data_IF_937342611747
#
_entry.id   IF_937342611747
#
_cell.length_a   1.000
_cell.length_b   1.000
_cell.length_c   1.000
_cell.angle_alpha   90.00
_cell.angle_beta   90.00
_cell.angle_gamma   90.00
#
_symmetry.space_group_name_H-M   'P 1'
#
loop_
_entity.id
_entity.type
_entity.pdbx_description
1 polymer ?
#
# COMPACT_ATOMS: atom_id res chain seq x y z
N UNK A 1 -7.58 -74.47 1.97
CA UNK A 1 -6.57 -73.91 2.65
C UNK A 1 -7.06 -72.47 2.29
N UNK A 2 -7.24 -72.16 3.73
CA UNK A 2 -7.72 -70.68 3.67
C UNK A 2 -7.07 -69.37 3.25
N UNK A 3 -7.44 -68.32 2.05
CA UNK A 3 -7.20 -66.95 1.93
C UNK A 3 -7.71 -66.26 2.20
N UNK A 4 -8.24 -66.21 3.65
CA UNK A 4 -8.75 -64.85 4.07
C UNK A 4 -7.34 -63.95 5.24
N UNK A 5 -7.42 -63.35 5.30
CA UNK A 5 -6.63 -62.39 6.51
C UNK A 5 -5.66 -61.04 6.37
N UNK A 6 -5.54 -60.59 4.56
CA UNK A 6 -4.55 -59.72 4.80
C UNK A 6 -5.41 -58.41 4.44
N UNK A 7 -6.30 -58.08 3.54
CA UNK A 7 -7.46 -56.95 3.26
C UNK A 7 -7.54 -56.37 4.64
N UNK A 8 -8.06 -56.77 5.64
CA UNK A 8 -8.67 -56.73 7.24
C UNK A 8 -8.00 -55.54 7.92
N UNK A 9 -6.36 -56.57 8.05
CA UNK A 9 -5.07 -55.93 8.41
C UNK A 9 -4.64 -54.54 8.25
N UNK A 10 -4.61 -54.39 6.70
CA UNK A 10 -4.13 -53.32 6.35
C UNK A 10 -5.53 -51.89 6.39
N UNK A 11 -6.47 -52.60 6.36
CA UNK A 11 -7.64 -51.41 6.68
C UNK A 11 -7.63 -50.84 7.75
N UNK A 12 -7.78 -51.48 9.30
CA UNK A 12 -7.78 -51.16 9.91
C UNK A 12 -6.10 -50.53 10.86
N UNK A 13 -4.97 -50.52 10.02
CA UNK A 13 -3.64 -49.79 10.19
C UNK A 13 -3.81 -48.62 9.70
N UNK A 14 -4.66 -48.46 8.39
CA UNK A 14 -4.99 -47.45 7.60
C UNK A 14 -5.92 -46.45 8.62
N UNK A 15 -7.21 -46.57 8.86
CA UNK A 15 -7.97 -46.73 10.07
C UNK A 15 -7.41 -45.48 11.36
N UNK A 16 -6.19 -46.64 12.02
CA UNK A 16 -5.55 -46.50 13.01
C UNK A 16 -4.95 -45.05 12.90
N UNK A 17 -4.43 -45.01 11.69
CA UNK A 17 -3.15 -44.15 11.28
C UNK A 17 -4.11 -42.54 11.50
N UNK A 18 -5.44 -42.82 10.41
CA UNK A 18 -6.07 -41.53 10.04
C UNK A 18 -6.65 -40.74 11.48
N UNK A 19 -6.84 -41.79 12.34
CA UNK A 19 -7.05 -41.30 13.60
C UNK A 19 -5.90 -40.61 14.45
N UNK A 20 -4.98 -41.08 14.20
CA UNK A 20 -3.74 -40.71 14.93
C UNK A 20 -3.42 -39.00 14.36
N UNK A 21 -3.42 -39.17 13.18
CA UNK A 21 -3.60 -37.94 12.26
C UNK A 21 -4.58 -37.21 12.17
N UNK A 22 -5.75 -37.41 12.68
CA UNK A 22 -7.04 -36.42 12.92
C UNK A 22 -7.22 -36.30 14.65
N UNK A 23 -6.59 -36.70 15.03
CA UNK A 23 -5.88 -35.98 16.49
C UNK A 23 -5.31 -35.14 16.52
N UNK A 24 -3.78 -34.98 15.88
CA UNK A 24 -2.94 -34.29 16.04
C UNK A 24 -3.12 -32.85 15.49
N UNK A 25 -4.23 -33.07 14.46
CA UNK A 25 -4.03 -31.82 13.52
C UNK A 25 -5.54 -31.17 13.59
N UNK A 26 -5.74 -29.77 13.65
CA UNK A 26 -7.12 -29.36 13.72
C UNK A 26 -7.83 -29.43 12.27
N UNK A 27 -8.77 -29.72 12.31
CA UNK A 27 -9.87 -30.23 10.99
C UNK A 27 -9.45 -29.44 10.02
N UNK A 28 -9.43 -30.29 9.25
CA UNK A 28 -9.49 -29.77 7.23
C UNK A 28 -11.25 -29.77 7.06
N UNK A 29 -11.82 -29.16 7.49
CA UNK A 29 -13.03 -28.81 6.86
C UNK A 29 -13.27 -27.20 6.04
N UNK A 30 -12.90 -27.38 4.59
CA UNK A 30 -13.40 -26.94 3.32
C UNK A 30 -12.89 -27.63 2.03
N UNK A 31 -13.54 -28.50 1.69
CA UNK A 31 -13.52 -28.82 0.22
C UNK A 31 -14.64 -28.31 -0.61
N UNK A 32 -14.69 -27.30 -0.51
CA UNK A 32 -15.71 -26.92 -1.80
C UNK A 32 -15.36 -27.48 -3.14
N UNK A 33 -16.34 -28.05 -3.77
CA UNK A 33 -15.99 -28.80 -5.19
C UNK A 33 -16.13 -27.74 -6.22
N UNK A 34 -14.74 -27.42 -6.91
CA UNK A 34 -15.10 -27.28 -8.36
C UNK A 34 -13.88 -28.51 -9.54
N UNK A 35 -14.54 -28.86 -10.55
CA UNK A 35 -14.17 -29.80 -11.04
C UNK A 35 -12.88 -29.15 -12.19
N UNK A 36 -12.04 -29.14 -12.53
CA UNK A 36 -11.63 -30.27 -14.13
C UNK A 36 -10.29 -29.79 -14.23
N UNK A 37 -9.28 -31.37 -14.37
CA UNK A 37 -8.46 -31.33 -14.88
C UNK A 37 -7.05 -31.76 -14.42
N UNK A 38 -7.42 -32.75 -13.18
CA UNK A 38 -5.69 -33.44 -12.41
C UNK A 38 -5.99 -34.34 -12.40
N UNK A 39 -6.25 -35.73 -13.24
CA UNK A 39 -6.44 -36.93 -12.77
C UNK A 39 -4.49 -38.29 -12.18
N UNK A 40 -3.96 -37.66 -13.06
CA UNK A 40 -2.46 -37.95 -12.67
C UNK A 40 -2.00 -37.29 -11.53
N UNK A 41 -2.09 -35.93 -11.39
CA UNK A 41 -1.68 -35.53 -10.42
C UNK A 41 -1.90 -35.89 -8.64
N UNK A 42 -3.21 -36.14 -8.61
CA UNK A 42 -4.15 -36.21 -7.70
C UNK A 42 -3.26 -37.75 -6.66
N UNK A 43 -3.21 -38.55 -7.74
CA UNK A 43 -3.07 -40.53 -7.20
C UNK A 43 -1.34 -40.10 -6.95
N UNK A 44 -0.37 -39.20 -7.14
CA UNK A 44 0.97 -39.12 -7.21
C UNK A 44 1.31 -37.88 -5.79
N UNK A 45 0.10 -36.75 -5.37
CA UNK A 45 0.38 -36.09 -4.38
C UNK A 45 -0.15 -37.15 -3.15
N UNK A 46 -1.39 -38.45 -3.20
CA UNK A 46 -1.93 -38.56 -2.32
C UNK A 46 -0.75 -39.97 -1.55
N UNK A 47 0.18 -40.56 -3.00
CA UNK A 47 1.33 -41.40 -2.64
C UNK A 47 2.46 -40.49 -1.67
N UNK A 48 2.77 -39.11 -1.83
CA UNK A 48 3.55 -38.29 -1.35
C UNK A 48 2.92 -38.45 0.53
N UNK A 49 1.95 -37.61 0.34
CA UNK A 49 0.77 -37.76 1.77
C UNK A 49 1.14 -38.97 2.30
N UNK A 50 1.04 -40.14 1.54
CA UNK A 50 1.34 -40.96 2.71
C UNK A 50 2.37 -41.62 3.35
N UNK A 51 3.52 -41.39 2.16
CA UNK A 51 4.66 -41.20 2.71
C UNK A 51 5.51 -40.62 3.92
N UNK A 52 5.16 -39.00 3.91
CA UNK A 52 5.00 -38.65 4.91
C UNK A 52 4.08 -38.71 6.25
N UNK A 53 3.27 -38.85 6.14
CA UNK A 53 2.16 -39.69 7.15
C UNK A 53 3.59 -40.82 7.76
N UNK A 54 3.40 -41.64 7.12
CA UNK A 54 4.17 -42.82 7.57
C UNK A 54 5.69 -42.44 8.38
N UNK A 55 6.10 -41.45 7.26
CA UNK A 55 7.72 -41.02 8.35
C UNK A 55 7.55 -40.53 9.49
N UNK A 56 6.19 -39.29 9.40
CA UNK A 56 6.23 -38.62 10.76
C UNK A 56 5.75 -39.47 11.79
N UNK A 57 5.29 -40.51 11.86
CA UNK A 57 4.82 -41.55 12.58
C UNK A 57 6.22 -42.32 13.16
N UNK A 58 6.75 -42.65 12.29
CA UNK A 58 8.20 -43.24 12.65
C UNK A 58 9.11 -42.20 13.61
N UNK A 59 9.15 -40.97 13.13
CA UNK A 59 9.89 -40.04 13.63
C UNK A 59 9.93 -39.85 15.11
N UNK A 60 7.75 -39.54 15.15
CA UNK A 60 7.40 -39.54 16.76
C UNK A 60 7.89 -40.62 17.41
N UNK A 61 7.78 -41.79 17.18
CA UNK A 61 8.30 -42.88 18.01
C UNK A 61 9.70 -42.84 18.21
N UNK A 62 10.34 -42.42 17.29
CA UNK A 62 12.27 -42.36 17.60
C UNK A 62 12.58 -41.18 18.97
N UNK A 63 11.65 -40.18 18.64
CA UNK A 63 11.40 -38.93 19.21
C UNK A 63 11.34 -39.32 20.47
N UNK A 64 10.62 -39.92 20.90
CA UNK A 64 9.64 -40.59 22.37
C UNK A 64 11.02 -41.56 22.84
N UNK A 65 11.09 -42.34 22.44
CA UNK A 65 11.99 -43.25 22.60
C UNK A 65 13.44 -42.42 23.21
N UNK A 66 13.51 -41.72 22.61
CA UNK A 66 15.42 -40.91 22.46
C UNK A 66 14.97 -40.11 23.34
N UNK A 67 14.09 -39.10 23.78
CA UNK A 67 13.63 -38.64 25.08
C UNK A 67 13.67 -39.37 26.29
N UNK A 68 12.99 -40.58 26.10
CA UNK A 68 12.89 -41.20 27.41
C UNK A 68 13.69 -41.43 28.65
N UNK A 69 14.93 -41.59 27.98
CA UNK A 69 16.48 -41.55 29.68
C UNK A 69 16.32 -40.75 29.71
N UNK A 70 16.29 -39.01 29.20
CA UNK A 70 16.47 -37.48 29.95
C UNK A 70 15.28 -37.62 31.16
N UNK A 71 14.02 -37.65 30.23
CA UNK A 71 12.74 -37.86 31.07
C UNK A 71 12.65 -38.80 32.53
N UNK A 72 13.09 -40.15 32.51
CA UNK A 72 13.59 -41.23 33.12
C UNK A 72 14.56 -40.75 34.35
N UNK A 73 15.19 -39.79 34.09
CA UNK A 73 16.15 -39.16 35.25
C UNK A 73 15.66 -38.03 35.82
N UNK A 74 14.63 -37.27 35.40
CA UNK A 74 14.02 -36.28 35.89
C UNK A 74 13.11 -36.36 36.94
N UNK A 75 12.93 -35.80 37.86
CA UNK A 75 12.39 -36.11 39.06
C UNK A 75 11.13 -35.08 38.76
N UNK A 76 10.57 -34.68 38.16
CA UNK A 76 9.56 -33.73 37.47
C UNK A 76 8.73 -35.06 36.54
N UNK A 77 9.51 -36.05 36.70
CA UNK A 77 8.47 -37.02 35.61
C UNK A 77 7.26 -37.37 36.34
N UNK A 78 6.03 -37.90 35.62
CA UNK A 78 4.73 -38.26 36.13
C UNK A 78 4.88 -39.59 36.56
N UNK A 79 4.26 -40.09 37.88
CA UNK A 79 4.47 -41.47 37.83
C UNK A 79 3.61 -42.88 37.47
N UNK A 80 2.55 -41.93 36.26
CA UNK A 80 1.63 -42.68 35.35
C UNK A 80 2.23 -42.64 34.27
N UNK A 81 3.59 -41.63 33.75
CA UNK A 81 4.04 -40.89 32.46
C UNK A 81 3.52 -42.36 31.39
N UNK A 82 4.41 -44.04 32.27
CA UNK A 82 4.32 -44.78 31.22
C UNK A 82 2.93 -45.72 30.70
N UNK A 83 1.81 -45.33 31.37
CA UNK A 83 0.78 -45.94 30.73
C UNK A 83 0.10 -44.64 29.96
N UNK A 84 0.03 -43.94 29.58
CA UNK A 84 -0.30 -43.07 28.78
C UNK A 84 0.01 -43.56 27.39
N UNK A 85 -1.09 -42.65 26.53
CA UNK A 85 -0.72 -43.04 25.08
C UNK A 85 0.26 -42.31 24.17
N UNK A 86 1.26 -42.54 23.49
CA UNK A 86 2.16 -41.83 22.63
C UNK A 86 1.74 -40.60 22.52
N UNK A 87 0.73 -40.28 22.35
CA UNK A 87 -0.19 -38.82 21.97
C UNK A 87 0.00 -37.85 23.30
N UNK A 88 -0.45 -38.27 24.51
CA UNK A 88 -0.20 -37.81 25.47
C UNK A 88 0.83 -37.85 26.10
N UNK A 89 1.82 -38.13 25.91
CA UNK A 89 3.37 -38.59 26.17
C UNK A 89 3.62 -37.12 25.12
N UNK A 90 3.63 -37.28 23.81
CA UNK A 90 3.98 -36.04 23.01
C UNK A 90 3.91 -34.45 23.91
N UNK A 91 2.39 -34.64 23.94
CA UNK A 91 2.34 -33.13 24.33
C UNK A 91 2.21 -33.07 25.39
N UNK A 92 2.91 -34.09 26.45
CA UNK A 92 3.73 -33.21 28.19
C UNK A 92 5.30 -33.30 27.85
N UNK A 93 5.95 -33.75 26.59
CA UNK A 93 7.12 -33.64 26.35
C UNK A 93 7.30 -32.10 25.53
N UNK A 94 6.35 -31.74 25.15
CA UNK A 94 6.05 -30.55 24.67
C UNK A 94 5.84 -29.55 25.80
N UNK A 95 5.21 -29.37 26.26
CA UNK A 95 4.60 -28.59 27.31
C UNK A 95 5.87 -28.59 28.20
N UNK A 96 6.38 -28.95 28.79
CA UNK A 96 7.44 -29.32 29.71
C UNK A 96 8.81 -29.52 29.27
N UNK A 97 8.94 -28.89 27.76
CA UNK A 97 10.67 -29.16 27.34
C UNK A 97 11.24 -28.22 27.52
N UNK A 98 10.96 -27.30 28.34
CA UNK A 98 12.05 -26.05 29.79
C UNK A 98 12.49 -27.28 30.44
N UNK A 99 11.61 -27.92 31.65
CA UNK A 99 12.06 -28.78 32.77
C UNK A 99 12.71 -29.55 31.93
N UNK A 100 12.87 -30.59 30.79
CA UNK A 100 13.63 -31.43 30.50
C UNK A 100 14.88 -31.64 29.87
N UNK A 101 14.99 -30.06 29.25
CA UNK A 101 16.06 -29.49 28.83
C UNK A 101 16.33 -27.89 29.11
N UNK A 102 16.50 -27.53 30.19
CA UNK A 102 16.50 -26.12 31.16
C UNK A 102 17.67 -25.71 29.65
N UNK A 103 18.74 -26.00 29.02
CA UNK A 103 19.73 -25.09 28.21
C UNK A 103 19.55 -24.64 27.19
N UNK A 104 17.79 -24.77 26.47
CA UNK A 104 17.39 -24.71 25.61
C UNK A 104 17.12 -23.02 25.34
N UNK A 105 17.80 -21.46 25.17
CA UNK A 105 17.11 -20.44 25.15
C UNK A 105 15.83 -20.51 24.94
N UNK A 106 15.00 -19.16 26.14
CA UNK A 106 13.74 -19.06 25.04
C UNK A 106 12.92 -18.83 24.11
N UNK A 107 13.62 -18.13 23.41
CA UNK A 107 13.22 -17.74 22.07
C UNK A 107 13.20 -19.03 21.01
N UNK A 108 13.83 -20.12 21.55
CA UNK A 108 14.30 -21.51 20.69
C UNK A 108 13.17 -22.56 21.18
N UNK A 109 12.63 -22.11 22.33
CA UNK A 109 11.39 -23.20 22.36
C UNK A 109 10.37 -23.67 21.86
N UNK A 110 10.27 -23.13 20.48
CA UNK A 110 9.10 -23.25 19.28
C UNK A 110 10.15 -24.69 18.74
N UNK A 111 10.84 -24.34 18.93
CA UNK A 111 12.07 -25.18 17.29
C UNK A 111 12.18 -26.62 17.54
N UNK A 112 11.92 -27.11 18.93
CA UNK A 112 11.84 -28.73 18.96
C UNK A 112 10.49 -29.30 18.52
N UNK A 113 9.25 -28.54 19.40
CA UNK A 113 7.80 -28.51 18.83
C UNK A 113 7.74 -28.51 16.88
N UNK A 114 8.29 -27.73 16.81
CA UNK A 114 8.13 -27.42 15.22
C UNK A 114 8.85 -28.79 14.74
N UNK A 115 9.39 -29.50 14.71
CA UNK A 115 10.40 -30.99 14.65
C UNK A 115 9.09 -31.45 14.41
N UNK A 116 8.17 -31.70 14.91
CA UNK A 116 7.10 -33.15 15.19
C UNK A 116 6.09 -32.94 14.22
N UNK A 117 5.66 -31.68 13.61
CA UNK A 117 5.07 -30.98 12.35
C UNK A 117 5.40 -31.53 10.77
N UNK A 118 4.92 -31.49 10.04
CA UNK A 118 4.77 -31.21 8.01
C UNK A 118 5.64 -29.45 8.02
N UNK A 119 6.12 -30.08 7.52
CA UNK A 119 6.73 -28.60 6.77
C UNK A 119 5.65 -27.65 6.25
N UNK A 120 4.95 -28.17 5.19
CA UNK A 120 3.88 -27.95 4.48
C UNK A 120 2.24 -27.80 5.42
N UNK A 121 1.44 -26.79 5.39
CA UNK A 121 0.77 -26.91 6.28
C UNK A 121 -0.86 -26.47 5.24
N UNK A 122 -1.12 -27.23 4.42
CA UNK A 122 -1.61 -27.13 3.45
C UNK A 122 -2.57 -25.63 3.30
N UNK A 123 -2.24 -24.83 3.65
CA UNK A 123 -3.12 -23.48 3.26
C UNK A 123 -2.64 -23.28 2.18
N UNK A 124 -4.01 -22.41 1.43
CA UNK A 124 -3.67 -21.80 0.08
C UNK A 124 -2.72 -21.24 -0.28
N UNK A 125 -1.76 -20.66 -0.97
CA UNK A 125 -0.86 -19.59 -1.31
C UNK A 125 -1.77 -18.19 -1.21
N UNK A 126 -3.30 -18.39 -1.36
CA UNK A 126 -3.63 -17.44 -1.87
C UNK A 126 -4.30 -16.82 0.20
N UNK A 127 -4.12 -17.75 1.06
CA UNK A 127 -4.48 -17.49 1.99
C UNK A 127 -4.34 -16.79 2.87
N UNK A 128 -4.42 -15.48 3.55
CA UNK A 128 -3.92 -14.56 4.60
C UNK A 128 -4.06 -15.17 5.86
N UNK A 129 -3.01 -15.03 6.76
CA UNK A 129 -3.00 -15.24 8.00
C UNK A 129 -3.91 -14.63 8.62
N UNK A 130 -4.72 -14.59 9.47
CA UNK A 130 -5.94 -14.31 10.42
C UNK A 130 -5.36 -13.02 11.22
N UNK A 131 -3.97 -12.80 11.62
CA UNK A 131 -3.06 -12.35 12.17
C UNK A 131 -2.51 -11.17 11.63
N UNK A 132 -2.64 -11.08 10.17
CA UNK A 132 -1.95 -10.60 9.21
C UNK A 132 -3.19 -9.17 8.70
N UNK A 133 -3.09 -8.41 9.66
CA UNK A 133 -3.87 -6.74 9.00
C UNK A 133 -2.64 -6.56 7.50
N UNK A 134 -3.23 -6.61 6.76
CA UNK A 134 -3.24 -6.06 5.09
C UNK A 134 -3.12 -4.75 5.24
N UNK A 135 -3.89 -3.96 6.28
CA UNK A 135 -3.92 -2.52 6.34
C UNK A 135 -2.86 -1.66 6.52
N UNK A 136 -2.06 -2.61 8.10
CA UNK A 136 -0.96 -2.18 8.51
C UNK A 136 0.17 -2.48 8.04
N UNK A 137 0.14 -3.22 6.71
CA UNK A 137 1.10 -3.84 5.92
C UNK A 137 1.20 -2.73 4.84
N UNK A 138 0.27 -1.43 4.54
CA UNK A 138 0.14 -0.82 3.63
C UNK A 138 0.45 0.86 3.76
N UNK A 139 1.29 1.42 3.27
CA UNK A 139 1.27 3.04 3.31
C UNK A 139 2.27 3.65 4.24
N UNK A 140 3.01 4.71 3.62
CA UNK A 140 3.55 5.73 4.34
C UNK A 140 3.52 6.91 3.17
N UNK A 141 2.48 7.56 2.63
CA UNK A 141 3.28 8.48 1.58
C UNK A 141 2.04 9.24 2.12
N UNK A 142 0.72 8.56 2.51
CA UNK A 142 -0.02 9.62 2.91
C UNK A 142 0.01 10.11 4.33
N UNK A 143 0.13 9.18 5.22
CA UNK A 143 0.80 9.45 6.98
C UNK A 143 1.23 11.00 7.42
N UNK A 144 2.59 11.48 6.41
CA UNK A 144 2.64 12.61 6.82
C UNK A 144 1.65 13.83 6.10
N UNK A 145 0.72 13.64 6.09
CA UNK A 145 -0.38 14.38 5.20
C UNK A 145 -1.51 14.41 6.14
N UNK A 146 -2.38 13.22 6.91
CA UNK A 146 -3.03 13.19 7.60
C UNK A 146 -3.11 13.74 8.83
N UNK A 147 -1.58 13.03 9.38
CA UNK A 147 -0.86 13.50 11.09
C UNK A 147 -0.75 14.82 10.92
N UNK A 148 -0.23 15.42 10.01
CA UNK A 148 -0.47 17.05 10.22
C UNK A 148 -1.37 17.46 10.57
N UNK A 149 -2.61 17.35 10.04
CA UNK A 149 -3.84 17.72 10.48
C UNK A 149 -4.75 18.63 9.73
N UNK A 150 -3.84 18.99 9.08
CA UNK A 150 -4.29 20.58 7.75
C UNK A 150 -4.66 19.96 6.66
N UNK A 151 -5.17 19.00 6.33
CA UNK A 151 -6.07 18.19 5.10
C UNK A 151 -7.12 17.52 5.21
N UNK A 152 -7.35 17.18 6.21
CA UNK A 152 -8.46 15.91 6.93
C UNK A 152 -9.89 16.15 5.95
N UNK A 153 -10.33 17.77 5.82
CA UNK A 153 -11.45 18.24 5.80
C UNK A 153 -11.06 19.03 4.37
N UNK A 154 -12.47 19.19 3.50
CA UNK A 154 -12.32 20.30 2.41
C UNK A 154 -11.96 21.20 3.01
N UNK A 155 -12.24 21.85 3.75
CA UNK A 155 -12.50 23.17 4.34
C UNK A 155 -10.51 23.40 4.11
N UNK A 156 -10.03 22.31 5.29
CA UNK A 156 -8.25 22.79 5.50
C UNK A 156 -7.51 22.13 4.23
N UNK A 157 -8.36 20.96 3.47
CA UNK A 157 -7.55 20.89 1.97
C UNK A 157 -7.03 22.28 1.46
N UNK A 158 -8.66 23.03 1.12
CA UNK A 158 -8.73 23.95 0.50
C UNK A 158 -7.58 24.99 0.80
N UNK A 159 -7.32 25.68 1.98
CA UNK A 159 -6.08 26.16 2.80
C UNK A 159 -4.84 25.64 2.03
N UNK A 160 -4.87 24.25 2.26
CA UNK A 160 -3.12 23.94 2.25
C UNK A 160 -3.34 24.15 0.66
N UNK A 161 -3.76 23.55 0.05
CA UNK A 161 -3.64 23.19 -1.60
C UNK A 161 -4.10 24.60 -2.07
N UNK A 162 -4.70 25.52 -1.73
CA UNK A 162 -4.81 26.70 -2.53
C UNK A 162 -2.65 27.73 -1.80
N UNK A 163 -2.15 27.20 -0.81
CA UNK A 163 -0.74 27.57 0.23
C UNK A 163 0.18 27.17 -0.99
N UNK A 164 0.31 25.63 -1.31
CA UNK A 164 1.16 24.73 -2.24
C UNK A 164 0.71 25.45 -3.69
N UNK A 165 -0.54 25.71 -4.18
CA UNK A 165 -0.57 26.29 -5.76
C UNK A 165 0.47 27.68 -5.66
N UNK A 166 -0.10 28.66 -4.70
CA UNK A 166 0.71 30.22 -4.30
C UNK A 166 2.48 29.80 -4.81
N UNK A 167 2.98 28.73 -3.54
CA UNK A 167 4.34 28.33 -3.66
C UNK A 167 4.78 27.80 -4.92
N UNK A 168 4.16 26.85 -5.16
CA UNK A 168 4.84 26.33 -6.87
C UNK A 168 4.63 27.36 -7.76
N UNK A 169 3.90 28.19 -7.67
CA UNK A 169 3.56 29.60 -8.78
C UNK A 169 4.59 30.30 -9.08
N UNK A 170 5.08 30.97 -7.49
CA UNK A 170 6.00 31.60 -7.35
C UNK A 170 7.38 31.25 -7.49
N UNK A 171 7.94 30.06 -7.09
CA UNK A 171 8.78 29.21 -7.64
C UNK A 171 8.99 29.02 -9.29
N UNK A 172 8.02 28.84 -9.96
CA UNK A 172 8.44 28.81 -11.48
C UNK A 172 7.89 30.28 -12.22
N UNK A 173 7.35 31.38 -11.11
CA UNK A 173 7.73 32.85 -11.82
C UNK A 173 8.75 33.56 -11.38
N UNK A 174 9.65 33.25 -10.58
CA UNK A 174 10.58 34.39 -9.73
C UNK A 174 12.10 33.31 -9.32
N UNK A 175 12.99 34.20 -9.18
CA UNK A 175 14.23 33.05 -8.65
C UNK A 175 14.31 32.65 -7.61
N UNK A 176 14.02 31.58 -7.60
CA UNK A 176 14.18 31.05 -5.96
C UNK A 176 15.32 30.99 -5.08
N UNK A 177 16.48 31.30 -5.61
CA UNK A 177 17.86 31.35 -5.59
C UNK A 177 18.17 32.47 -4.73
N UNK A 178 17.95 34.01 -5.22
CA UNK A 178 18.34 34.93 -4.45
C UNK A 178 17.49 35.31 -3.33
N UNK A 179 18.38 35.47 -1.90
CA UNK A 179 18.08 35.98 -0.96
C UNK A 179 17.04 36.70 -0.99
N UNK A 180 15.80 37.17 -0.32
CA UNK A 180 14.89 37.73 -0.07
C UNK A 180 13.88 37.71 -1.26
N UNK A 181 13.92 37.41 -2.52
CA UNK A 181 12.74 36.85 -3.12
C UNK A 181 11.29 36.32 -2.98
N UNK A 182 10.55 36.08 -2.97
CA UNK A 182 8.75 35.62 -3.05
C UNK A 182 9.31 34.12 -2.75
N UNK A 183 9.94 33.77 -4.00
CA UNK A 183 10.39 31.85 -4.43
C UNK A 183 10.79 31.53 -3.47
N UNK A 184 12.25 32.37 -3.07
CA UNK A 184 13.64 31.76 -1.82
C UNK A 184 12.61 32.10 -0.71
N UNK A 185 11.97 32.37 -0.14
CA UNK A 185 10.93 32.81 0.98
C UNK A 185 10.14 31.57 1.48
N UNK A 186 9.47 31.32 0.02
CA UNK A 186 8.09 30.43 0.06
C UNK A 186 8.91 28.72 0.35
N UNK A 187 10.81 28.65 -0.87
CA UNK A 187 11.45 27.64 -0.23
C UNK A 187 11.64 27.35 1.40
N UNK A 188 12.18 28.19 1.61
CA UNK A 188 12.61 28.02 2.68
C UNK A 188 11.50 28.01 4.35
N UNK A 189 10.26 28.71 3.71
CA UNK A 189 9.35 28.06 4.69
C UNK A 189 8.55 26.83 4.65
N UNK A 190 8.62 26.33 3.19
CA UNK A 190 8.25 24.75 2.62
C UNK A 190 9.40 23.96 3.37
N UNK A 191 10.70 24.06 3.17
CA UNK A 191 11.85 23.05 4.07
C UNK A 191 11.51 23.21 5.29
N UNK A 192 11.45 24.17 6.44
CA UNK A 192 10.70 23.91 7.65
C UNK A 192 9.63 23.45 8.06
N UNK A 193 8.59 23.20 7.24
CA UNK A 193 7.54 22.94 7.40
C UNK A 193 7.94 21.51 7.06
N UNK A 194 8.49 21.34 5.81
CA UNK A 194 9.12 19.56 5.84
C UNK A 194 10.26 18.68 6.74
N UNK A 195 10.98 19.89 7.85
CA UNK A 195 11.47 19.69 8.48
C UNK A 195 10.65 19.20 9.92
N UNK A 196 9.89 20.17 9.96
CA UNK A 196 9.28 19.85 11.11
C UNK A 196 8.29 19.08 11.24
N UNK A 197 7.80 18.35 10.28
CA UNK A 197 6.64 17.08 10.41
C UNK A 197 7.50 16.19 10.05
N UNK A 198 8.80 16.01 9.76
CA UNK A 198 9.77 15.11 10.18
C UNK A 198 9.92 14.52 11.07
N UNK A 199 10.58 15.82 11.64
CA UNK A 199 11.41 15.66 13.17
C UNK A 199 9.59 14.71 14.36
N UNK A 200 8.17 15.71 14.02
CA UNK A 200 7.74 15.10 14.71
C UNK A 200 7.09 13.58 14.74
N UNK A 201 7.65 13.30 13.08
CA UNK A 201 6.70 11.98 12.54
C UNK A 201 8.43 10.55 13.56
N UNK A 202 9.19 11.21 13.55
CA UNK A 202 10.31 10.59 14.20
C UNK A 202 10.56 10.38 15.92
N UNK A 203 9.53 11.26 16.39
CA UNK A 203 9.44 11.00 17.51
C UNK A 203 8.38 10.18 18.32
N UNK A 204 7.71 9.50 17.37
CA UNK A 204 6.43 8.67 17.45
C UNK A 204 6.88 7.32 17.03
N UNK A 205 5.69 6.41 17.42
CA UNK A 205 6.36 4.67 17.24
C UNK A 205 5.21 4.46 16.31
N UNK A 206 5.40 3.59 15.78
CA UNK A 206 4.84 3.33 14.13
C UNK A 206 3.59 2.85 15.02
N UNK A 207 2.60 2.71 16.04
CA UNK A 207 1.38 2.32 16.35
C UNK A 207 0.74 3.61 16.86
N UNK A 208 1.42 4.53 16.94
CA UNK A 208 0.94 5.91 17.67
C UNK A 208 0.50 6.60 16.14
N UNK A 209 1.63 7.08 15.41
CA UNK A 209 1.32 7.41 14.05
C UNK A 209 0.11 6.58 13.47
N UNK A 210 0.11 5.36 13.55
CA UNK A 210 -1.02 4.61 12.32
C UNK A 210 -2.18 4.66 12.98
N UNK A 211 -2.43 5.04 14.48
CA UNK A 211 -3.77 5.66 15.50
C UNK A 211 -4.35 7.27 15.20
N UNK A 212 -2.93 8.10 15.11
CA UNK A 212 -3.08 9.25 14.57
C UNK A 212 -3.65 9.67 13.59
N UNK A 213 -3.30 8.77 12.61
CA UNK A 213 -3.79 8.61 11.07
C UNK A 213 -5.14 8.21 10.23
N UNK A 214 -5.53 7.34 11.21
CA UNK A 214 -7.09 6.68 11.36
C UNK A 214 -7.91 8.22 11.27
N UNK A 215 -8.77 8.51 9.88
CA UNK A 215 -9.58 9.48 10.23
C UNK A 215 -11.11 8.49 10.66
N UNK A 216 -12.06 9.69 11.09
CA UNK A 216 -13.28 8.33 11.70
C UNK A 216 -13.96 8.76 10.54
N UNK A 217 -15.11 7.93 10.29
CA UNK A 217 -15.74 7.99 8.91
C UNK A 217 -15.61 8.70 7.64
N UNK A 218 -14.69 7.96 7.09
CA UNK A 218 -14.02 8.48 5.78
C UNK A 218 -15.01 8.36 4.68
N UNK A 219 -15.06 9.42 4.12
CA UNK A 219 -15.44 9.90 3.25
C UNK A 219 -14.86 8.70 1.86
N UNK A 220 -15.52 7.26 1.78
CA UNK A 220 -15.00 6.58 0.88
C UNK A 220 -15.79 5.73 0.41
N UNK A 221 -16.60 6.38 -0.03
CA UNK A 221 -18.39 5.77 -0.90
C UNK A 221 -18.12 4.87 -2.48
N UNK A 222 -16.40 5.19 -2.60
CA UNK A 222 -16.37 4.89 -3.87
C UNK A 222 -15.21 3.41 -3.84
N UNK A 223 -14.86 3.27 -3.15
CA UNK A 223 -14.08 2.93 -2.50
C UNK A 223 -13.90 1.04 -3.59
N UNK A 224 -14.95 0.62 -3.50
CA UNK A 224 -15.34 -0.62 -3.83
C UNK A 224 -15.06 -0.81 -5.32
N UNK A 225 -15.62 -0.24 -5.75
CA UNK A 225 -15.85 0.03 -7.73
C UNK A 225 -14.60 0.31 -7.72
N UNK A 226 -13.99 1.39 -7.12
CA UNK A 226 -12.08 1.85 -7.85
C UNK A 226 -11.55 0.57 -7.47
N UNK A 227 -11.85 -0.43 -6.18
CA UNK A 227 -10.74 -1.56 -5.71
C UNK A 227 -10.98 -2.85 -7.07
N UNK A 228 -12.20 -2.84 -7.24
CA UNK A 228 -12.51 -3.76 -8.32
C UNK A 228 -11.99 -3.29 -9.58
N UNK A 229 -11.76 -1.93 -10.39
CA UNK A 229 -11.19 -1.81 -11.53
C UNK A 229 -9.41 -1.95 -11.48
N UNK A 230 -9.11 -2.01 -10.03
CA UNK A 230 -7.53 -1.59 -9.98
C UNK A 230 -7.29 -3.43 -9.74
N UNK A 231 -8.18 -4.31 -9.50
CA UNK A 231 -7.33 -5.51 -9.65
C UNK A 231 -6.84 -6.16 -10.52
N UNK A 232 -6.67 -5.61 -11.83
CA UNK A 232 -5.84 -6.10 -13.02
C UNK A 232 -4.45 -5.17 -12.78
N UNK A 233 -4.07 -4.28 -11.91
CA UNK A 233 -2.89 -3.92 -11.83
C UNK A 233 -2.02 -4.84 -11.21
N UNK A 234 -0.63 -4.49 -11.27
CA UNK A 234 0.42 -6.11 -10.65
C UNK A 234 -0.01 -5.47 -9.29
N UNK A 235 0.26 -6.87 -8.73
CA UNK A 235 0.36 -6.65 -7.07
C UNK A 235 1.59 -6.14 -6.63
N UNK A 236 2.04 -5.50 -5.21
CA UNK A 236 3.17 -4.36 -5.15
C UNK A 236 4.06 -5.99 -4.49
N UNK A 237 5.53 -6.67 -5.22
CA UNK A 237 5.88 -7.59 -4.46
C UNK A 237 7.49 -6.69 -4.09
N UNK A 238 7.96 -7.68 -3.13
CA UNK A 238 9.48 -6.91 -3.21
C UNK A 238 10.67 -6.91 -4.01
N UNK A 239 10.45 -8.19 -4.94
CA UNK A 239 10.83 -8.59 -6.15
C UNK A 239 10.86 -7.34 -7.34
N UNK A 240 9.93 -6.37 -7.30
CA UNK A 240 9.03 -5.64 -8.06
C UNK A 240 9.49 -4.16 -7.61
N UNK A 241 10.72 -4.07 -6.32
CA UNK A 241 11.03 -2.89 -5.78
C UNK A 241 10.48 -2.40 -4.99
N UNK A 242 9.05 -2.90 -4.50
CA UNK A 242 8.09 -2.84 -3.44
C UNK A 242 9.30 -2.83 -1.88
N UNK A 243 9.88 -1.70 -1.66
CA UNK A 243 11.27 -2.72 -0.48
C UNK A 243 9.88 -1.81 0.56
N UNK A 244 8.74 -1.21 0.76
CA UNK A 244 8.02 -0.55 1.79
C UNK A 244 7.41 -1.87 2.32
N UNK A 245 7.36 -2.61 1.90
CA UNK A 245 7.00 -3.68 2.15
C UNK A 245 7.26 -4.76 3.35
N UNK A 246 8.66 -4.13 3.52
CA UNK A 246 9.58 -5.03 4.54
C UNK A 246 10.21 -4.15 5.34
N UNK A 247 10.18 -2.51 4.85
CA UNK A 247 10.51 -1.81 5.79
C UNK A 247 9.55 -0.58 5.75
N UNK A 248 9.32 -0.50 7.31
CA UNK A 248 8.30 0.85 7.64
C UNK A 248 9.14 2.15 7.91
N UNK A 249 9.48 2.46 6.74
CA UNK A 249 10.79 3.97 7.00
C UNK A 249 9.67 5.26 7.96
N UNK A 250 10.68 5.32 8.70
CA UNK A 250 9.54 6.47 9.70
C UNK A 250 10.07 7.52 9.50
N UNK A 251 8.88 8.20 9.06
CA UNK A 251 9.14 10.26 9.08
C UNK A 251 9.20 10.46 7.32
N UNK A 252 8.89 11.30 7.28
CA UNK A 252 9.36 11.87 5.63
C UNK A 252 10.99 11.91 5.16
N UNK A 253 11.16 10.72 4.20
CA UNK A 253 12.44 10.71 3.88
C UNK A 253 12.77 11.25 2.44
N UNK A 254 13.57 11.02 1.75
CA UNK A 254 14.25 11.30 0.67
C UNK A 254 13.80 10.89 -0.19
N UNK A 255 13.19 9.15 -0.78
CA UNK A 255 12.49 8.71 -1.78
C UNK A 255 10.45 9.70 -1.66
N UNK A 256 10.18 10.07 -0.55
CA UNK A 256 8.81 10.71 -0.30
C UNK A 256 9.19 11.95 -1.08
N UNK A 257 10.53 12.58 -0.91
CA UNK A 257 10.40 14.01 -1.61
C UNK A 257 10.64 13.84 -3.28
N UNK A 258 11.13 12.57 -3.39
CA UNK A 258 11.32 12.45 -4.64
C UNK A 258 9.78 11.45 -5.52
N UNK A 259 9.16 10.94 -4.92
CA UNK A 259 8.37 10.53 -5.51
C UNK A 259 7.06 11.92 -5.39
N UNK A 260 7.10 12.41 -4.64
CA UNK A 260 6.36 13.99 -5.00
C UNK A 260 7.19 15.06 -5.46
N UNK A 261 8.53 15.26 -6.27
CA UNK A 261 8.82 15.73 -7.24
C UNK A 261 8.15 15.21 -8.66
N UNK A 262 8.44 13.74 -8.56
CA UNK A 262 7.55 13.14 -9.61
C UNK A 262 6.42 13.35 -10.23
N UNK A 263 5.50 13.66 -8.39
CA UNK A 263 4.35 14.08 -8.77
C UNK A 263 3.94 14.68 -9.45
N UNK A 264 4.69 16.19 -9.01
CA UNK A 264 4.35 17.61 -9.84
C UNK A 264 4.99 17.71 -11.05
N UNK A 265 6.20 17.15 -12.03
CA UNK A 265 6.40 17.04 -12.98
C UNK A 265 6.74 15.88 -14.07
N UNK A 266 7.00 15.01 -13.34
CA UNK A 266 7.15 13.78 -13.95
C UNK A 266 6.03 13.23 -14.99
N UNK A 267 4.64 13.24 -14.63
CA UNK A 267 3.73 13.51 -15.96
C UNK A 267 3.55 14.09 -16.78
N UNK A 268 4.07 15.65 -16.55
CA UNK A 268 4.16 16.12 -17.93
C UNK A 268 5.15 16.04 -18.82
N UNK A 269 6.41 15.62 -18.29
CA UNK A 269 7.65 15.31 -18.79
C UNK A 269 7.19 13.77 -19.45
N UNK A 270 6.44 13.02 -19.46
CA UNK A 270 5.97 11.64 -20.15
C UNK A 270 4.80 12.22 -21.16
N UNK A 271 4.01 13.08 -20.95
CA UNK A 271 2.49 13.16 -21.59
C UNK A 271 2.64 14.45 -22.10
N UNK A 272 3.50 15.69 -22.34
CA UNK A 272 3.27 17.16 -21.93
C UNK A 272 2.21 17.52 -22.82
N UNK A 273 1.76 17.19 -24.06
CA UNK A 273 0.48 17.07 -25.17
C UNK A 273 -0.56 17.08 -24.11
N UNK A 274 -0.58 15.77 -23.28
CA UNK A 274 -1.61 15.70 -22.48
C UNK A 274 -2.34 16.77 -21.13
N UNK A 275 -1.13 17.84 -21.31
CA UNK A 275 -1.23 19.02 -20.11
C UNK A 275 -0.76 20.22 -20.77
N UNK A 276 -1.18 19.99 -22.87
CA UNK A 276 -1.12 21.16 -23.39
C UNK A 276 0.28 21.90 -23.55
N UNK A 277 1.03 21.15 -23.15
CA UNK A 277 2.67 21.29 -22.86
C UNK A 277 3.45 21.32 -24.76
N UNK A 278 3.60 22.13 -25.41
CA UNK A 278 4.14 21.85 -26.70
C UNK A 278 5.73 22.14 -26.49
N UNK A 279 6.73 21.83 -26.36
CA UNK A 279 8.37 22.20 -26.24
C UNK A 279 9.16 21.64 -26.75
N UNK A 280 10.37 22.04 -26.63
CA UNK A 280 11.66 21.06 -27.51
C UNK A 280 12.08 20.34 -26.33
N UNK A 281 13.25 19.21 -26.58
CA UNK A 281 13.41 18.77 -25.78
C UNK A 281 14.70 19.89 -24.81
N UNK A 282 15.23 20.32 -25.72
CA UNK A 282 15.89 21.64 -24.73
C UNK A 282 14.69 22.43 -23.58
N UNK A 283 13.94 22.52 -23.92
CA UNK A 283 13.11 23.14 -22.84
C UNK A 283 12.37 22.31 -21.86
N UNK A 284 12.07 21.27 -22.07
CA UNK A 284 12.09 20.16 -21.42
C UNK A 284 13.30 19.34 -20.78
N UNK A 285 14.56 19.50 -20.90
CA UNK A 285 15.61 19.47 -19.54
C UNK A 285 15.50 20.48 -19.16
N UNK A 286 15.50 22.34 -19.24
CA UNK A 286 15.66 22.96 -18.62
C UNK A 286 14.45 22.99 -17.76
N UNK A 287 13.02 22.37 -18.18
CA UNK A 287 12.08 22.18 -16.98
C UNK A 287 12.34 21.41 -16.08
N UNK A 288 13.27 20.36 -16.15
CA UNK A 288 13.74 18.96 -15.25
C UNK A 288 14.57 20.09 -14.94
N UNK A 289 15.53 20.83 -15.70
CA UNK A 289 17.02 21.57 -14.51
C UNK A 289 16.06 22.25 -13.28
N UNK A 290 15.13 22.98 -13.43
CA UNK A 290 14.31 23.30 -12.75
C UNK A 290 13.64 22.87 -11.76
N UNK A 291 12.86 21.91 -12.35
CA UNK A 291 12.60 20.92 -10.65
C UNK A 291 13.78 20.20 -9.83
N UNK A 292 15.38 19.75 -10.53
CA UNK A 292 16.67 19.59 -10.28
C UNK A 292 16.86 20.45 -8.95
N UNK A 293 16.91 21.88 -9.23
CA UNK A 293 17.05 23.20 -8.27
C UNK A 293 16.14 23.03 -7.31
N UNK A 294 15.06 23.17 -7.80
CA UNK A 294 13.93 23.23 -6.56
C UNK A 294 14.02 22.21 -5.47
N UNK A 295 14.27 21.13 -5.81
CA UNK A 295 14.71 19.80 -4.90
C UNK A 295 15.88 19.82 -4.00
N UNK A 296 16.56 20.79 -4.63
CA UNK A 296 17.87 20.75 -4.56
C UNK A 296 17.74 21.79 -3.19
N UNK A 297 17.21 23.13 -3.73
CA UNK A 297 16.67 23.97 -2.83
C UNK A 297 15.98 23.37 -1.24
N UNK A 298 15.05 22.44 -1.60
CA UNK A 298 14.01 22.01 -0.42
C UNK A 298 15.21 20.89 0.63
N UNK A 299 16.12 20.40 0.37
CA UNK A 299 16.88 19.74 0.64
C UNK A 299 16.77 18.21 0.31
N UNK A 300 16.79 17.90 -1.12
CA UNK A 300 17.17 16.95 -1.67
C UNK A 300 19.10 16.66 -1.58
N UNK A 301 19.15 15.44 -1.63
CA UNK A 301 20.56 15.25 -2.06
C UNK A 301 20.45 14.88 -3.34
N UNK A 302 21.45 15.36 -4.12
CA UNK A 302 21.89 15.53 -5.46
C UNK A 302 21.93 13.91 -6.17
N UNK A 303 21.90 12.95 -5.61
CA UNK A 303 21.94 11.30 -5.75
C UNK A 303 20.70 11.10 -5.75
N UNK A 304 19.86 11.26 -4.78
CA UNK A 304 18.29 11.26 -4.38
C UNK A 304 17.12 12.10 -5.28
N UNK A 305 18.21 12.92 -6.09
CA UNK A 305 16.63 14.13 -6.73
C UNK A 305 16.36 13.04 -7.95
N UNK A 306 15.13 13.34 -7.87
CA UNK A 306 14.04 12.27 -9.30
C UNK A 306 14.30 13.24 -10.52
N UNK A 307 15.16 14.54 -10.84
CA UNK A 307 15.55 15.01 -11.61
C UNK A 307 17.09 14.78 -11.93
N UNK A 308 17.43 14.21 -11.75
CA UNK A 308 19.09 14.04 -11.92
C UNK A 308 19.72 12.96 -13.15
N UNK A 309 20.52 13.65 -13.79
CA UNK A 309 21.05 13.26 -15.04
C UNK A 309 20.41 13.55 -16.65
N UNK A 310 20.71 12.77 -17.29
CA UNK A 310 19.89 13.75 -19.10
C UNK A 310 18.40 13.34 -19.21
N UNK A 311 18.09 14.54 -19.70
CA UNK A 311 16.44 13.99 -20.04
C UNK A 311 15.71 12.82 -20.14
N UNK A 312 16.70 12.19 -21.37
CA UNK A 312 16.52 10.31 -21.30
C UNK A 312 16.19 9.89 -19.82
N UNK A 313 17.49 9.87 -19.36
CA UNK A 313 17.33 8.84 -18.28
C UNK A 313 16.37 9.86 -17.20
N UNK A 314 15.90 10.96 -16.93
CA UNK A 314 14.81 11.16 -16.29
C UNK A 314 13.59 10.76 -16.78
N UNK A 315 13.48 10.83 -18.11
CA UNK A 315 12.18 10.07 -18.52
C UNK A 315 11.69 8.89 -18.42
N UNK A 316 13.39 7.77 -18.62
CA UNK A 316 13.27 6.71 -18.44
C UNK A 316 12.58 5.77 -16.96
N UNK A 317 13.57 7.07 -16.05
CA UNK A 317 13.25 6.75 -14.59
C UNK A 317 11.87 7.06 -14.18
N UNK A 318 11.05 8.16 -14.86
CA UNK A 318 9.63 8.53 -14.79
C UNK A 318 8.85 7.42 -15.18
N UNK A 319 9.12 6.71 -16.68
CA UNK A 319 7.86 5.30 -16.63
C UNK A 319 8.30 4.61 -16.04
N UNK A 320 9.55 4.22 -15.20
CA UNK A 320 10.21 3.03 -14.42
C UNK A 320 9.18 2.85 -13.34
N UNK A 321 9.43 4.26 -12.83
CA UNK A 321 8.34 4.89 -11.31
C UNK A 321 7.13 4.55 -12.10
N UNK A 322 6.32 4.55 -12.97
CA UNK A 322 4.81 4.40 -12.65
C UNK A 322 4.71 3.11 -13.07
N UNK A 323 5.33 2.32 -13.45
CA UNK A 323 5.27 0.40 -13.46
C UNK A 323 5.45 -0.03 -12.38
N UNK A 324 6.55 0.32 -11.83
CA UNK A 324 7.24 -0.40 -10.62
C UNK A 324 6.66 0.23 -9.24
N UNK A 325 6.78 1.63 -8.99
CA UNK A 325 5.44 1.44 -7.89
C UNK A 325 4.31 2.35 -8.04
N UNK A 326 3.96 3.40 -8.70
CA UNK A 326 2.99 3.93 -8.58
C UNK A 326 1.32 3.36 -9.09
N UNK A 327 1.72 2.20 -10.12
CA UNK A 327 0.35 1.29 -10.80
C UNK A 327 0.77 0.07 -9.92
N UNK A 328 1.46 -0.23 -8.49
CA UNK A 328 1.32 -1.71 -7.90
C UNK A 328 0.73 -0.57 -6.54
N UNK A 329 1.07 0.07 -6.34
CA UNK A 329 0.60 1.47 -4.80
C UNK A 329 -1.24 1.76 -4.85
N UNK A 330 -1.53 1.61 -6.44
CA UNK A 330 -3.06 2.07 -6.76
C UNK A 330 -3.92 0.76 -6.16
N UNK A 331 -3.32 -0.31 -6.17
CA UNK A 331 -4.23 -1.33 -5.77
C UNK A 331 -4.68 -1.04 -3.96
N UNK A 332 -3.93 -0.37 -3.49
CA UNK A 332 -3.93 -0.69 -1.69
C UNK A 332 -4.79 -0.02 -1.47
N UNK A 333 -6.09 0.68 -2.32
CA UNK A 333 -6.38 1.90 -1.71
C UNK A 333 -7.16 1.79 0.24
N UNK A 334 -6.82 2.88 0.86
CA UNK A 334 -7.11 3.04 1.94
C UNK A 334 -8.39 3.64 2.07
N UNK A 335 -9.04 3.42 3.23
CA UNK A 335 -10.35 4.33 3.31
C UNK A 335 -10.01 5.81 3.18
N UNK A 336 -8.81 6.45 4.04
CA UNK A 336 -8.08 7.71 4.16
C UNK A 336 -7.82 8.13 2.48
N UNK A 337 -6.97 7.30 1.86
CA UNK A 337 -7.11 7.92 0.79
C UNK A 337 -7.99 8.04 -0.34
N UNK A 338 -9.10 7.76 -0.05
CA UNK A 338 -10.55 8.27 -1.10
C UNK A 338 -10.68 9.37 -0.34
N UNK A 339 -10.90 9.64 0.95
CA UNK A 339 -11.21 10.81 1.36
C UNK A 339 -10.05 11.69 1.50
N UNK A 340 -9.01 11.53 1.59
CA UNK A 340 -7.75 12.58 1.48
C UNK A 340 -8.09 13.13 0.12
N UNK A 341 -8.04 12.15 -1.06
CA UNK A 341 -8.59 12.99 -2.74
C UNK A 341 -9.58 13.73 -2.26
N UNK A 342 -10.35 12.85 -2.11
CA UNK A 342 -12.29 13.75 -1.99
C UNK A 342 -11.76 15.37 -1.01
N UNK A 343 -11.45 15.11 0.04
CA UNK A 343 -11.20 16.45 0.26
C UNK A 343 -10.34 17.87 -0.65
N UNK A 344 -9.18 17.70 -1.69
CA UNK A 344 -8.53 18.02 -2.34
C UNK A 344 -9.38 18.66 -3.32
N UNK A 345 -9.85 17.73 -3.95
CA UNK A 345 -11.24 18.11 -5.05
C UNK A 345 -12.22 18.85 -4.88
N UNK A 346 -12.72 18.65 -3.55
CA UNK A 346 -13.52 19.50 -2.73
C UNK A 346 -13.38 20.63 -2.63
N UNK A 347 -12.05 20.60 -1.93
CA UNK A 347 -11.32 22.20 -1.56
C UNK A 347 -11.01 22.87 -2.70
N UNK A 348 -10.23 22.20 -3.55
CA UNK A 348 -10.00 22.91 -5.06
C UNK A 348 -11.38 23.93 -6.01
N UNK A 349 -12.94 22.93 -5.48
CA UNK A 349 -13.92 23.93 -6.01
C UNK A 349 -14.21 24.70 -5.49
N UNK A 350 -14.05 25.15 -4.12
CA UNK A 350 -14.17 26.27 -3.72
C UNK A 350 -13.12 27.44 -4.65
N UNK A 351 -12.37 27.82 -5.52
CA UNK A 351 -12.80 28.57 -5.78
C UNK A 351 -11.82 28.11 -7.62
N UNK A 352 -11.75 26.82 -7.86
CA UNK A 352 -11.31 26.30 -9.02
C UNK A 352 -12.54 25.19 -9.43
N UNK A 353 -13.54 25.30 -9.91
CA UNK A 353 -14.81 24.52 -10.52
C UNK A 353 -14.35 23.56 -11.37
N UNK A 354 -13.86 22.46 -11.76
CA UNK A 354 -13.88 22.17 -12.99
C UNK A 354 -13.61 20.05 -12.74
N UNK A 355 -13.17 19.77 -11.97
CA UNK A 355 -12.86 18.09 -11.67
C UNK A 355 -13.25 17.48 -10.69
N UNK A 356 -14.32 16.82 -10.31
CA UNK A 356 -14.65 16.21 -9.65
C UNK A 356 -13.96 14.90 -9.08
N UNK A 357 -13.71 14.37 -7.78
CA UNK A 357 -12.92 13.13 -7.61
C UNK A 357 -12.70 11.88 -8.72
N UNK A 358 -13.77 11.18 -9.07
CA UNK A 358 -14.05 10.25 -10.11
C UNK A 358 -13.13 11.08 -11.21
N UNK A 359 -13.76 12.17 -11.65
CA UNK A 359 -13.12 12.85 -12.73
C UNK A 359 -11.36 12.91 -12.90
N UNK A 360 -10.70 12.64 -11.90
CA UNK A 360 -9.48 13.27 -11.64
C UNK A 360 -8.73 12.30 -11.82
N UNK A 361 -9.44 11.52 -10.83
CA UNK A 361 -8.89 9.92 -11.03
C UNK A 361 -8.78 8.91 -12.29
N UNK A 362 -9.50 9.05 -13.08
CA UNK A 362 -9.84 8.75 -14.58
C UNK A 362 -9.27 8.97 -15.10
N UNK A 363 -8.93 10.46 -15.46
CA UNK A 363 -7.88 11.42 -16.09
C UNK A 363 -6.40 11.00 -15.76
N UNK A 364 -6.12 10.66 -14.31
CA UNK A 364 -4.72 10.04 -14.22
C UNK A 364 -4.30 8.72 -14.28
N UNK A 365 -5.24 7.94 -14.37
CA UNK A 365 -5.35 6.36 -15.05
C UNK A 365 -5.70 5.83 -16.17
N UNK A 366 -6.29 6.62 -16.95
CA UNK A 366 -6.11 6.72 -18.45
C UNK A 366 -4.71 7.79 -19.37
N UNK A 367 -4.19 8.12 -18.50
CA UNK A 367 -2.61 8.64 -18.61
C UNK A 367 -1.38 7.33 -18.85
N UNK A 368 -1.79 6.93 -17.34
CA UNK A 368 -0.86 5.38 -17.31
C UNK A 368 -1.18 4.46 -17.45
N UNK A 369 -2.73 4.30 -18.54
CA UNK A 369 -2.80 3.28 -18.90
C UNK A 369 -3.69 1.87 -18.07
N UNK A 370 -4.76 2.51 -17.52
CA UNK A 370 -4.83 1.72 -16.65
C UNK A 370 -6.69 2.10 -16.62
N UNK A 371 -7.47 0.83 -16.89
CA UNK A 371 -8.92 1.01 -16.69
C UNK A 371 -9.39 0.76 -16.08
N UNK A 372 -11.12 1.94 -16.32
CA UNK A 372 -11.60 1.68 -15.24
C UNK A 372 -12.95 1.63 -15.51
N UNK A 373 -13.53 0.52 -15.95
CA UNK A 373 -14.16 0.34 -16.57
C UNK A 373 -15.95 0.92 -15.12
N UNK A 374 -15.62 0.60 -13.92
CA UNK A 374 -16.55 -0.01 -13.36
C UNK A 374 -16.86 1.87 -12.94
N UNK A 375 -16.08 2.26 -12.84
CA UNK A 375 -15.76 3.87 -12.17
C UNK A 375 -16.25 4.65 -13.08
N UNK A 376 -16.03 4.37 -14.58
CA UNK A 376 -16.50 5.29 -15.08
C UNK A 376 -17.91 5.28 -15.92
N UNK A 377 -18.20 4.20 -15.36
CA UNK A 377 -20.48 4.19 -15.08
C UNK A 377 -20.70 4.66 -14.35
N UNK A 378 -19.75 5.13 -13.50
CA UNK A 378 -20.31 5.84 -12.35
C UNK A 378 -20.57 7.14 -12.38
N UNK A 379 -20.24 7.45 -13.38
CA UNK A 379 -20.13 9.47 -13.84
C UNK A 379 -21.54 9.39 -14.40
N UNK A 380 -21.57 10.73 -14.08
CA UNK A 380 -23.10 11.68 -14.76
C UNK A 380 -22.91 11.67 -15.96
N UNK A 381 -23.64 11.67 -16.76
CA UNK A 381 -23.83 12.35 -18.17
C UNK A 381 -22.44 13.61 -18.33
N UNK A 382 -22.79 14.48 -17.63
CA UNK A 382 -21.99 15.75 -17.28
C UNK A 382 -20.65 15.57 -17.07
N UNK A 383 -20.60 15.00 -15.85
CA UNK A 383 -18.93 14.02 -15.56
C UNK A 383 -18.22 13.74 -16.42
N UNK A 384 -18.95 13.01 -17.47
CA UNK A 384 -18.25 11.87 -18.67
C UNK A 384 -18.02 12.43 -19.70
N UNK A 385 -19.18 13.87 -20.04
CA UNK A 385 -18.95 14.58 -21.38
C UNK A 385 -17.99 15.92 -20.94
N UNK A 386 -17.94 16.24 -19.43
CA UNK A 386 -16.59 17.17 -19.26
C UNK A 386 -14.94 16.55 -19.18
N UNK A 387 -15.12 15.70 -18.87
CA UNK A 387 -13.56 14.56 -19.10
C UNK A 387 -13.25 14.45 -20.04
N UNK A 388 -14.38 14.00 -20.79
CA UNK A 388 -13.83 13.71 -22.50
C UNK A 388 -13.66 14.94 -23.29
N UNK A 389 -14.15 15.85 -22.69
CA UNK A 389 -13.91 17.28 -23.60
C UNK A 389 -12.80 17.62 -23.02
N UNK A 390 -12.78 17.60 -22.11
CA UNK A 390 -11.03 18.29 -21.06
C UNK A 390 -10.29 17.72 -21.74
N UNK A 391 -9.95 16.33 -21.62
CA UNK A 391 -9.16 15.39 -21.74
C UNK A 391 -8.35 15.38 -23.29
N UNK A 392 -9.40 15.10 -24.00
CA UNK A 392 -8.91 14.76 -25.24
C UNK A 392 -9.48 15.64 -26.76
N UNK A 393 -10.31 16.63 -25.90
CA UNK A 393 -10.38 17.73 -27.00
C UNK A 393 -9.41 19.15 -26.34
N UNK A 394 -10.49 19.65 -25.19
CA UNK A 394 -9.58 21.28 -24.76
C UNK A 394 -8.11 21.25 -24.51
N UNK A 395 -7.51 20.29 -23.88
CA UNK A 395 -6.07 20.23 -23.52
C UNK A 395 -4.98 19.69 -24.85
N UNK A 396 -5.09 18.75 -25.77
CA UNK A 396 -4.33 18.46 -26.28
C UNK A 396 -4.73 19.30 -27.61
N UNK A 397 -5.97 20.26 -28.10
CA UNK A 397 -6.10 20.74 -29.22
C UNK A 397 -6.43 22.73 -28.43
N UNK A 398 -6.91 22.68 -27.96
CA UNK A 398 -7.63 23.92 -27.54
C UNK A 398 -6.49 24.73 -27.15
N UNK A 399 -5.92 24.47 -26.06
CA UNK A 399 -4.70 24.97 -25.42
C UNK A 399 -3.42 25.01 -26.10
N UNK A 400 -3.67 24.77 -27.50
CA UNK A 400 -2.09 24.85 -28.22
C UNK A 400 -2.01 26.56 -28.96
N UNK A 401 -3.90 26.79 -29.14
CA UNK A 401 -3.94 28.17 -29.33
C UNK A 401 -3.49 29.09 -28.50
N UNK A 402 -2.23 30.25 -28.52
CA UNK A 402 -1.43 30.64 -27.58
C UNK A 402 -2.40 31.80 -27.02
N UNK A 403 -3.40 32.45 -27.96
CA UNK A 403 -4.26 33.62 -27.15
C UNK A 403 -5.16 33.09 -26.15
N UNK A 404 -5.39 31.66 -26.30
CA UNK A 404 -6.59 30.30 -25.42
C UNK A 404 -5.75 30.57 -24.29
N UNK A 405 -4.58 29.76 -24.26
CA UNK A 405 -3.39 29.42 -23.56
C UNK A 405 -3.40 30.83 -22.42
N UNK A 406 -2.67 31.87 -22.79
CA UNK A 406 -2.86 32.94 -22.21
C UNK A 406 -3.75 33.44 -21.36
N UNK A 407 -4.77 33.75 -21.89
CA UNK A 407 -6.34 33.62 -21.14
C UNK A 407 -6.58 32.66 -19.80
N UNK A 408 -6.58 31.88 -20.19
CA UNK A 408 -6.71 30.48 -19.34
C UNK A 408 -5.42 30.53 -18.13
N UNK A 409 -4.24 31.02 -18.59
CA UNK A 409 -3.37 31.41 -17.53
C UNK A 409 -3.59 32.42 -16.56
N UNK A 410 -4.07 33.33 -17.16
CA UNK A 410 -4.12 35.02 -16.44
C UNK A 410 -5.84 34.70 -15.53
N UNK A 411 -6.80 33.44 -16.50
CA UNK A 411 -7.85 33.46 -15.55
C UNK A 411 -7.24 32.72 -14.24
N UNK A 412 -6.61 31.55 -14.25
CA UNK A 412 -5.99 30.62 -13.22
C UNK A 412 -5.20 31.74 -12.49
N UNK A 413 -4.33 32.71 -12.73
CA UNK A 413 -3.79 33.55 -11.99
C UNK A 413 -4.88 34.42 -11.19
N UNK A 414 -5.78 34.95 -11.02
CA UNK A 414 -6.83 35.83 -10.89
C UNK A 414 -7.40 34.94 -9.74
N UNK A 415 -7.74 33.71 -9.79
CA UNK A 415 -8.62 33.15 -9.28
C UNK A 415 -7.68 32.61 -8.04
N UNK A 416 -6.61 32.55 -8.01
CA UNK A 416 -5.72 31.93 -6.96
C UNK A 416 -5.28 33.56 -6.02
N UNK A 417 -5.51 34.37 -6.87
CA UNK A 417 -5.35 35.93 -6.13
C UNK A 417 -6.35 36.41 -5.46
N UNK A 418 -7.85 35.71 -6.29
CA UNK A 418 -9.06 36.32 -5.22
C UNK A 418 -9.31 35.30 -4.22
N UNK A 419 -8.57 33.80 -4.64
CA UNK A 419 -8.99 33.34 -3.01
C UNK A 419 -8.18 33.26 -1.84
N UNK A 420 -6.73 33.75 -2.03
CA UNK A 420 -5.93 33.80 -0.91
C UNK A 420 -6.52 35.63 -0.49
N UNK A 421 -7.36 36.21 -0.73
CA UNK A 421 -7.84 37.49 -0.09
C UNK A 421 -9.46 36.90 0.52
N UNK A 422 -9.83 36.11 0.20
CA UNK A 422 -11.15 35.75 0.49
C UNK A 422 -11.74 35.85 1.82
N UNK A 423 -12.29 37.17 2.39
CA UNK A 423 -12.85 37.52 3.57
C UNK A 423 -13.07 36.51 4.79
N UNK A 424 -13.44 36.73 6.13
CA UNK A 424 -13.87 36.20 6.97
C UNK A 424 -15.21 35.37 6.75
N UNK A 425 -16.42 36.14 6.32
CA UNK A 425 -17.50 35.81 5.38
C UNK A 425 -17.64 34.25 4.92
N UNK A 426 -16.79 34.85 3.48
CA UNK A 426 -16.56 33.47 2.55
C UNK A 426 -15.52 32.35 3.53
N UNK A 427 -14.65 32.32 4.16
CA UNK A 427 -14.43 31.55 4.65
C UNK A 427 -15.51 30.47 5.65
N UNK A 428 -16.09 31.40 6.13
CA UNK A 428 -17.16 30.89 6.73
C UNK A 428 -18.06 29.57 6.05
N UNK A 429 -18.24 30.56 4.92
CA UNK A 429 -19.33 29.75 4.27
C UNK A 429 -18.58 28.42 3.40
N UNK A 430 -17.50 28.73 3.50
CA UNK A 430 -16.59 27.73 2.73
C UNK A 430 -16.67 26.25 3.98
N UNK A 431 -16.70 26.85 4.98
CA UNK A 431 -16.50 25.26 6.54
C UNK A 431 -17.89 24.84 6.47
N UNK A 432 -18.78 25.92 6.32
CA UNK A 432 -20.34 25.54 6.40
C UNK A 432 -20.31 24.40 5.37
N UNK A 433 -19.82 24.95 4.34
CA UNK A 433 -20.10 23.46 3.16
C UNK A 433 -19.09 22.61 3.19
N UNK A 434 -18.29 22.60 3.81
CA UNK A 434 -17.26 21.42 4.00
C UNK A 434 -17.41 20.85 5.02
N UNK A 435 -18.36 21.27 6.33
CA UNK A 435 -19.21 20.11 7.49
C UNK A 435 -20.19 19.89 6.74
N UNK A 436 -20.76 20.42 5.88
CA UNK A 436 -22.17 20.04 5.05
C UNK A 436 -21.55 18.40 3.78
N UNK A 437 -20.80 18.34 3.55
CA UNK A 437 -20.24 17.45 2.96
C UNK A 437 -19.93 16.27 3.62
N UNK A 438 -18.98 16.41 4.51
CA UNK A 438 -18.62 15.80 5.80
C UNK A 438 -19.94 14.98 6.24
N UNK A 439 -21.34 15.33 6.71
CA UNK A 439 -22.42 15.14 7.15
C UNK A 439 -23.29 14.54 6.02
N UNK A 440 -23.48 15.12 4.94
CA UNK A 440 -24.65 14.42 4.11
C UNK A 440 -23.53 13.50 2.83
N UNK A 441 -22.17 13.48 2.66
CA UNK A 441 -21.71 12.48 2.06
C UNK A 441 -20.95 10.98 1.99
N UNK A 442 -22.59 11.00 3.34
CA UNK A 442 -22.72 9.34 4.14
C UNK A 442 -23.50 8.93 3.42
#
# INVERSE_FOLDING_TARGET
MEMTNDDKSDRIKQDHIQNIVKGIIPSTKNRSNDSDGYTKDADKNEYYELAEAKNTVKYIKHFVKRMKPIIDQNSAKPKDYDKWTEKEQIKHIVDNIKTYIPNIPQSLLFFIPGTLYRGDCDRNSMDKPLWLDMEKFQRDGLKPLIFSQQSHTPYLAFKRYLSTACYVRNWMTEDPWTVGTRAYNDIQTVRRMHRAIRLKLCEHDTEEIDMATKIPNPLCLDRETILEDLTSCPYPTVENGCIHLLIKPKGLNQADMAATQFAFMGLILLYPQEFGVYASDEDMAAFCHTWRGIGYLLGMEDQYNFCRGSLKEIKQRSRDFIEVWAKPYLTQVMPEWEHMLKCIMEGNSYYFGGFTFKMALLFVTNLINIDMPRTRSTLTYYEWFKLILVQYFIIPYVIRIRFIKEFLNKKVHKKLNEAVKYGPKKHMEIKKRSQKILTEGR
#
